data_IF_462654231170
#
_entry.id   IF_462654231170
#
_cell.length_a   1.000
_cell.length_b   1.000
_cell.length_c   1.000
_cell.angle_alpha   90.00
_cell.angle_beta   90.00
_cell.angle_gamma   90.00
#
_symmetry.space_group_name_H-M   'P 1'
#
loop_
_entity.id
_entity.type
_entity.pdbx_description
1 polymer ?
#
# COMPACT_ATOMS: atom_id res chain seq x y z
N UNK A 1 -19.00 -1.83 -2.94
CA UNK A 1 -18.96 -2.32 -1.53
C UNK A 1 -20.17 -2.66 -1.19
N UNK A 2 -20.92 -2.58 -1.17
CA UNK A 2 -22.31 -3.33 -0.83
C UNK A 2 -21.93 -4.73 -1.41
N UNK A 3 -22.40 -4.46 -2.97
CA UNK A 3 -22.49 -5.25 -3.40
C UNK A 3 -21.44 -6.94 -2.87
N UNK A 4 -20.26 -6.21 -2.50
CA UNK A 4 -19.25 -7.30 -2.01
C UNK A 4 -18.90 -7.53 -0.52
N UNK A 5 -19.98 -7.30 0.37
CA UNK A 5 -19.94 -7.11 1.44
C UNK A 5 -18.87 -6.71 2.16
N UNK A 6 -17.95 -5.38 1.43
CA UNK A 6 -16.66 -4.37 2.32
C UNK A 6 -17.64 -3.78 3.05
N UNK A 7 -17.13 -3.50 4.05
CA UNK A 7 -17.62 -3.14 5.82
C UNK A 7 -17.13 -1.39 5.49
N UNK A 8 -16.01 -1.23 4.96
CA UNK A 8 -15.08 0.30 5.10
C UNK A 8 -14.41 0.20 3.68
N UNK A 9 -13.55 1.20 3.53
CA UNK A 9 -12.44 1.41 2.76
C UNK A 9 -11.69 2.43 3.82
N UNK A 10 -10.28 3.12 3.17
CA UNK A 10 -9.17 3.70 3.15
C UNK A 10 -9.23 4.16 1.71
N UNK A 11 -9.26 5.39 1.98
CA UNK A 11 -9.16 6.76 0.71
C UNK A 11 -7.53 6.89 0.67
N UNK A 12 -6.82 7.06 -0.79
CA UNK A 12 -5.41 6.92 -0.40
C UNK A 12 -5.63 8.15 -1.61
N UNK A 13 -4.60 9.11 -1.33
CA UNK A 13 -4.35 10.54 -2.42
C UNK A 13 -3.87 10.12 -3.81
N UNK A 14 -4.48 10.93 -4.70
CA UNK A 14 -4.30 10.40 -6.02
C UNK A 14 -3.48 11.68 -6.75
N UNK A 15 -3.28 12.52 -6.03
CA UNK A 15 -2.41 13.48 -6.56
C UNK A 15 -1.53 14.12 -4.90
N UNK A 16 -0.65 14.46 -5.70
CA UNK A 16 0.68 15.24 -4.91
C UNK A 16 0.36 16.70 -4.30
N UNK A 17 -0.76 17.09 -3.23
CA UNK A 17 -1.15 18.04 -2.97
C UNK A 17 -1.23 17.94 -1.29
N UNK A 18 -1.79 19.21 -0.57
CA UNK A 18 -1.97 19.25 0.61
C UNK A 18 -3.86 18.97 0.32
N UNK A 19 -4.58 20.19 -0.86
CA UNK A 19 -5.79 19.94 -0.92
C UNK A 19 -6.39 18.65 -1.43
N UNK A 20 -5.43 17.90 -1.62
CA UNK A 20 -5.88 16.40 -2.36
C UNK A 20 -6.59 15.92 -0.50
N UNK A 21 -5.47 15.81 0.33
CA UNK A 21 -5.80 15.51 1.60
C UNK A 21 -6.75 15.78 2.32
N UNK A 22 -7.05 17.32 2.14
CA UNK A 22 -7.56 17.87 2.51
C UNK A 22 -9.21 17.51 2.41
N UNK A 23 -9.46 17.28 0.79
CA UNK A 23 -10.37 17.03 0.28
C UNK A 23 -11.25 15.66 0.30
N UNK A 24 -9.69 14.48 0.58
CA UNK A 24 -10.67 13.01 0.93
C UNK A 24 -10.52 12.71 2.57
N UNK A 25 -10.11 13.83 3.37
CA UNK A 25 -11.06 14.30 4.54
C UNK A 25 -11.91 14.46 5.09
N UNK A 26 -12.71 15.90 4.33
CA UNK A 26 -13.98 16.22 3.75
C UNK A 26 -14.89 14.97 3.81
N UNK A 27 -14.25 13.85 2.81
CA UNK A 27 -15.03 13.23 2.03
C UNK A 27 -15.01 11.86 3.12
N UNK A 28 -14.37 11.82 4.11
CA UNK A 28 -14.29 10.68 5.37
C UNK A 28 -15.43 11.07 6.53
N UNK A 29 -15.23 12.65 6.41
CA UNK A 29 -16.23 13.12 7.68
C UNK A 29 -17.65 12.64 7.15
N UNK A 30 -17.62 13.12 5.42
CA UNK A 30 -19.42 12.87 5.38
C UNK A 30 -19.79 11.53 4.88
N UNK A 31 -18.99 10.58 5.29
CA UNK A 31 -19.10 9.27 4.55
C UNK A 31 -18.65 8.30 5.74
N UNK A 32 -19.40 7.56 6.56
CA UNK A 32 -18.70 6.55 7.56
C UNK A 32 -17.90 5.47 7.09
N UNK A 33 -18.21 4.87 6.02
CA UNK A 33 -17.48 3.78 5.11
C UNK A 33 -15.99 3.97 5.03
N UNK A 34 -15.54 5.37 4.83
CA UNK A 34 -14.48 5.73 4.90
C UNK A 34 -13.41 5.91 6.04
N UNK A 35 -13.26 4.81 6.24
CA UNK A 35 -12.88 4.35 7.58
C UNK A 35 -11.27 5.28 7.73
N UNK A 36 -10.32 5.58 7.03
CA UNK A 36 -9.30 6.43 7.09
C UNK A 36 -8.49 6.59 5.77
N UNK A 37 -7.54 7.70 5.50
CA UNK A 37 -7.55 8.30 4.55
C UNK A 37 -5.47 8.42 4.82
N UNK A 38 -4.79 8.07 3.70
CA UNK A 38 -3.58 8.17 3.65
C UNK A 38 -3.37 9.35 2.40
N UNK A 39 -3.21 10.51 3.14
CA UNK A 39 -2.75 11.49 2.54
C UNK A 39 -1.45 11.76 1.98
N UNK A 40 -1.07 12.45 1.11
CA UNK A 40 0.14 13.88 1.09
C UNK A 40 0.27 14.70 1.72
N UNK A 41 1.45 15.03 2.22
CA UNK A 41 2.33 16.13 2.57
C UNK A 41 3.65 16.19 1.94
N UNK A 42 3.83 17.50 1.93
CA UNK A 42 5.65 17.92 0.88
C UNK A 42 6.32 16.89 2.14
N UNK A 43 6.76 16.26 2.66
CA UNK A 43 8.11 15.56 3.33
C UNK A 43 9.39 16.15 3.42
N UNK A 44 9.85 16.85 1.88
CA UNK A 44 10.62 17.31 2.47
C UNK A 44 10.84 18.69 2.50
N UNK A 45 9.44 19.44 2.60
CA UNK A 45 10.09 21.26 3.32
C UNK A 45 9.89 20.81 5.01
N UNK A 46 10.36 22.32 4.89
CA UNK A 46 10.93 22.85 6.31
C UNK A 46 9.68 23.09 7.28
N UNK A 47 8.50 23.72 6.99
CA UNK A 47 7.26 23.50 7.18
C UNK A 47 6.57 22.49 7.48
N UNK A 48 7.30 21.16 7.33
CA UNK A 48 6.57 19.78 7.17
C UNK A 48 5.83 19.39 8.59
N UNK A 49 6.14 19.71 9.99
CA UNK A 49 5.23 19.70 11.06
C UNK A 49 3.99 20.68 11.10
N UNK A 50 4.43 21.89 10.45
CA UNK A 50 2.96 22.31 10.84
C UNK A 50 1.56 22.18 9.57
N UNK A 51 2.21 21.44 9.13
CA UNK A 51 1.25 20.23 7.78
C UNK A 51 0.38 19.44 8.59
N UNK A 52 1.82 18.59 9.04
CA UNK A 52 1.30 17.49 10.07
C UNK A 52 0.49 17.60 10.88
N UNK A 53 0.78 18.29 12.05
CA UNK A 53 0.28 18.81 13.34
C UNK A 53 -1.12 19.40 12.85
N UNK A 54 -1.59 20.12 11.73
CA UNK A 54 -2.87 20.34 11.44
C UNK A 54 -3.57 19.14 10.49
N UNK A 55 -2.91 18.58 9.92
CA UNK A 55 -3.73 17.60 9.43
C UNK A 55 -4.34 16.39 9.91
N UNK A 56 -3.17 15.98 11.29
CA UNK A 56 -3.34 14.92 12.34
C UNK A 56 -4.23 15.27 13.34
N UNK A 57 -4.75 16.58 13.66
CA UNK A 57 -6.41 16.78 14.13
C UNK A 57 -7.18 15.79 13.75
N UNK A 58 -7.39 15.46 12.26
CA UNK A 58 -8.62 14.66 12.24
C UNK A 58 -7.82 13.36 12.15
N UNK A 59 -8.80 12.34 12.99
CA UNK A 59 -8.55 11.36 13.66
C UNK A 59 -8.59 10.00 12.45
N UNK A 60 -9.48 10.39 11.20
CA UNK A 60 -9.12 9.77 10.15
C UNK A 60 -8.19 9.67 9.49
N UNK A 61 -7.13 10.51 9.40
CA UNK A 61 -5.66 10.81 8.95
C UNK A 61 -4.90 9.93 9.59
N UNK A 62 -4.77 8.22 9.09
CA UNK A 62 -4.10 7.58 9.45
C UNK A 62 -2.91 6.95 8.87
N UNK A 63 -2.30 8.00 7.67
CA UNK A 63 -1.02 7.81 7.04
C UNK A 63 -0.78 8.81 6.10
N UNK A 64 1.02 8.68 5.25
CA UNK A 64 0.63 9.49 4.41
C UNK A 64 1.52 8.62 3.58
N UNK A 65 1.54 8.73 1.74
CA UNK A 65 1.71 8.46 0.93
C UNK A 65 2.94 9.51 0.16
N UNK A 66 4.01 9.07 -0.61
CA UNK A 66 4.80 10.18 -1.85
C UNK A 66 4.38 9.25 -2.60
N UNK A 67 4.43 9.68 -4.22
CA UNK A 67 4.06 8.68 -5.56
C UNK A 67 5.96 8.83 -5.65
N UNK A 68 6.73 7.56 -5.24
CA UNK A 68 8.32 7.46 -5.13
C UNK A 68 8.44 7.00 -6.99
N UNK A 69 7.74 6.37 -7.40
CA UNK A 69 8.22 6.01 -8.63
C UNK A 69 7.73 6.69 -9.65
N UNK A 70 7.52 7.91 -9.68
CA UNK A 70 7.58 8.87 -10.37
C UNK A 70 8.45 10.00 -10.31
N UNK A 71 9.69 9.98 -9.48
CA UNK A 71 10.59 10.46 -9.25
C UNK A 71 11.74 9.87 -10.19
N UNK A 72 12.60 11.18 -10.41
CA UNK A 72 13.48 11.37 -11.77
C UNK A 72 14.53 10.46 -10.88
N UNK A 73 14.65 10.89 -10.04
CA UNK A 73 15.97 10.24 -8.67
C UNK A 73 15.52 8.70 -8.43
N UNK A 74 16.14 7.20 -9.04
CA UNK A 74 15.73 6.25 -8.53
C UNK A 74 16.01 5.90 -6.87
N UNK A 75 17.22 7.03 -6.59
CA UNK A 75 17.24 6.93 -5.16
C UNK A 75 16.55 7.86 -4.21
N UNK A 76 15.42 8.27 -4.71
CA UNK A 76 14.83 9.29 -3.80
C UNK A 76 14.70 9.20 -2.63
N UNK A 77 14.44 8.27 -2.48
CA UNK A 77 13.78 7.57 -1.03
C UNK A 77 15.01 7.31 0.18
N UNK A 78 16.29 7.49 -0.72
CA UNK A 78 17.31 7.94 -0.20
C UNK A 78 17.44 9.11 0.30
N UNK A 79 16.80 10.36 0.11
CA UNK A 79 17.97 11.58 -0.09
C UNK A 79 17.37 11.97 2.03
N UNK A 80 18.07 12.08 2.28
CA UNK A 80 18.10 13.32 3.61
C UNK A 80 17.05 13.90 3.91
N UNK A 81 16.93 14.87 3.35
CA UNK A 81 15.59 15.30 3.45
C UNK A 81 14.10 14.97 3.52
N UNK A 82 14.31 14.12 2.65
CA UNK A 82 12.95 13.30 2.62
C UNK A 82 12.74 12.33 3.73
N UNK A 83 13.86 11.36 3.91
CA UNK A 83 14.31 10.78 5.64
C UNK A 83 13.80 11.41 6.66
N UNK A 84 14.44 12.98 6.49
CA UNK A 84 14.00 14.30 8.10
C UNK A 84 12.56 14.28 8.12
N UNK A 85 11.74 14.09 6.97
CA UNK A 85 10.22 13.89 6.88
C UNK A 85 9.62 12.82 7.18
N UNK A 86 10.31 11.77 6.92
CA UNK A 86 9.41 10.51 7.28
C UNK A 86 9.94 10.00 8.68
N UNK A 87 10.85 10.84 9.73
CA UNK A 87 10.58 10.39 10.79
C UNK A 87 9.63 11.61 11.40
N UNK A 88 9.05 12.34 11.02
CA UNK A 88 8.13 13.14 11.85
C UNK A 88 6.50 12.28 12.11
N UNK A 89 6.29 11.36 11.13
CA UNK A 89 5.29 10.20 10.58
C UNK A 89 5.07 9.72 12.45
N UNK A 90 6.40 8.78 12.38
CA UNK A 90 6.06 7.69 14.17
C UNK A 90 5.39 8.50 15.46
N UNK A 91 5.40 9.95 15.62
CA UNK A 91 5.43 10.63 16.69
C UNK A 91 4.08 10.66 16.53
N UNK A 92 3.09 10.88 15.36
CA UNK A 92 1.88 10.71 15.17
C UNK A 92 1.15 10.02 14.99
N UNK A 93 1.63 8.88 15.03
CA UNK A 93 1.22 7.60 14.72
C UNK A 93 0.38 7.16 13.39
N UNK A 94 1.52 7.94 12.31
CA UNK A 94 0.90 7.83 11.05
C UNK A 94 1.65 6.65 10.06
N UNK A 95 1.43 5.70 9.72
CA UNK A 95 1.80 4.76 8.32
C UNK A 95 2.31 5.88 7.11
N UNK A 96 3.49 4.87 6.93
CA UNK A 96 3.79 5.10 5.50
C UNK A 96 3.48 4.10 4.58
N UNK A 97 2.88 4.59 3.49
CA UNK A 97 2.32 3.81 2.31
C UNK A 97 3.70 3.75 1.26
N UNK A 98 4.31 3.37 0.74
CA UNK A 98 5.21 2.98 -0.17
C UNK A 98 5.27 2.54 -1.51
N UNK A 99 4.67 3.60 -2.45
CA UNK A 99 4.55 3.51 -3.92
C UNK A 99 5.56 3.53 -4.75
N UNK A 100 6.33 2.24 -4.96
CA UNK A 100 7.16 1.99 -5.93
C UNK A 100 7.17 1.05 -6.73
N UNK A 101 7.70 1.01 -8.29
CA UNK A 101 8.10 0.09 -8.74
C UNK A 101 8.91 -1.17 -8.62
N UNK A 102 8.88 -2.35 -8.77
CA UNK A 102 9.79 -3.89 -8.40
C UNK A 102 11.77 -3.08 -8.35
N UNK A 103 11.68 -2.11 -9.23
CA UNK A 103 13.07 -1.88 -9.61
C UNK A 103 13.55 -1.19 -8.34
N UNK A 104 12.81 0.11 -7.35
CA UNK A 104 13.16 0.15 -5.99
C UNK A 104 13.05 -0.36 -5.13
N UNK A 105 13.29 -1.31 -4.99
CA UNK A 105 12.88 -2.42 -4.13
C UNK A 105 14.21 -2.34 -3.10
N UNK A 106 15.45 -2.28 -3.40
CA UNK A 106 17.02 -2.43 -3.17
C UNK A 106 17.07 -1.11 -2.47
N UNK A 107 16.51 -0.25 -2.56
CA UNK A 107 16.68 1.24 -1.94
C UNK A 107 15.56 1.33 -0.64
N UNK A 108 14.77 0.63 -1.10
CA UNK A 108 13.51 0.95 -0.18
C UNK A 108 14.18 -0.58 1.35
N UNK A 109 14.68 -1.25 0.75
CA UNK A 109 15.42 -2.19 1.83
C UNK A 109 15.90 -1.26 2.93
N UNK A 110 17.05 -0.13 2.41
CA UNK A 110 17.45 0.40 2.83
C UNK A 110 16.87 1.56 3.85
N UNK A 111 15.98 1.98 3.06
CA UNK A 111 15.30 2.91 3.72
C UNK A 111 14.61 2.42 4.71
N UNK A 112 13.71 1.51 4.82
CA UNK A 112 12.97 1.05 5.75
C UNK A 112 14.17 0.76 7.10
N UNK A 113 15.38 0.17 7.03
CA UNK A 113 16.32 -0.30 7.98
C UNK A 113 16.54 1.19 8.58
N UNK A 114 16.34 2.60 7.94
CA UNK A 114 16.68 3.53 8.67
C UNK A 114 15.28 3.89 9.75
N UNK A 115 14.74 3.68 9.72
CA UNK A 115 13.20 3.74 10.59
C UNK A 115 12.46 2.58 10.94
N UNK A 116 13.09 1.64 12.24
CA UNK A 116 12.42 0.49 12.13
C UNK A 116 11.63 0.70 13.23
N UNK A 117 11.12 1.83 13.85
CA UNK A 117 9.94 2.20 14.51
C UNK A 117 8.90 2.56 13.75
N UNK A 118 9.21 2.38 12.50
CA UNK A 118 7.82 3.25 11.74
C UNK A 118 6.87 2.23 11.25
N UNK A 119 5.55 2.04 11.13
CA UNK A 119 5.23 1.17 10.00
C UNK A 119 5.06 1.50 8.76
N UNK A 120 5.51 0.52 7.95
CA UNK A 120 5.39 0.41 6.56
C UNK A 120 4.17 -0.44 5.78
N UNK A 121 3.70 0.09 5.05
CA UNK A 121 2.71 -0.68 3.92
C UNK A 121 3.29 -0.65 2.47
N UNK A 122 3.98 -1.75 1.61
CA UNK A 122 4.07 -1.74 0.34
C UNK A 122 2.79 -1.40 -0.05
N UNK A 123 2.63 -0.92 -1.59
CA UNK A 123 1.53 -0.70 -1.84
C UNK A 123 1.14 -1.65 -3.26
N UNK A 124 0.91 -2.23 -3.73
CA UNK A 124 0.63 -3.10 -4.93
C UNK A 124 1.48 -4.27 -5.02
N UNK A 125 1.71 -5.09 -3.84
CA UNK A 125 3.27 -5.81 -4.26
C UNK A 125 4.42 -5.08 -4.87
N UNK A 126 4.34 -4.10 -4.40
CA UNK A 126 5.71 -3.35 -5.32
C UNK A 126 5.98 -3.40 -6.75
N UNK A 127 4.39 -3.65 -7.48
CA UNK A 127 4.31 -3.65 -8.80
C UNK A 127 5.47 -4.27 -9.47
N UNK A 128 5.44 -6.14 -9.75
CA UNK A 128 6.27 -6.78 -10.25
C UNK A 128 5.85 -6.25 -11.72
N UNK A 129 6.68 -7.07 -12.70
CA UNK A 129 6.55 -7.45 -14.05
C UNK A 129 5.80 -8.54 -14.16
N UNK A 130 4.49 -8.46 -14.59
CA UNK A 130 3.60 -9.68 -14.58
C UNK A 130 3.68 -9.78 -15.98
N UNK A 131 4.29 -11.11 -16.35
CA UNK A 131 3.62 -12.02 -17.93
C UNK A 131 3.86 -13.42 -17.96
N UNK A 132 2.99 -14.31 -18.75
CA UNK A 132 3.29 -15.44 -18.78
C UNK A 132 4.32 -16.17 -19.46
N UNK A 133 5.84 -15.10 -19.51
CA UNK A 133 6.63 -15.32 -20.53
C UNK A 133 7.68 -16.19 -19.21
N UNK A 134 7.61 -15.15 -18.42
CA UNK A 134 8.39 -15.32 -17.10
C UNK A 134 8.39 -15.03 -16.32
N UNK A 135 8.29 -15.87 -15.01
CA UNK A 135 7.90 -15.44 -13.46
C UNK A 135 9.46 -13.74 -13.13
N UNK A 136 9.06 -12.83 -12.46
CA UNK A 136 9.78 -11.57 -11.97
C UNK A 136 10.80 -12.42 -10.75
N UNK A 137 11.55 -13.41 -10.99
CA UNK A 137 12.48 -13.66 -9.89
C UNK A 137 13.30 -12.32 -8.92
N UNK A 138 13.49 -11.55 -9.88
CA UNK A 138 14.94 -10.43 -8.76
C UNK A 138 13.90 -9.73 -7.93
N UNK A 139 12.32 -9.80 -8.43
CA UNK A 139 11.14 -9.00 -7.50
C UNK A 139 10.79 -9.52 -6.71
N UNK A 140 10.61 -11.29 -6.86
CA UNK A 140 10.69 -12.09 -5.74
C UNK A 140 11.72 -12.28 -4.49
N UNK A 141 12.94 -12.67 -4.82
CA UNK A 141 13.78 -12.08 -4.01
C UNK A 141 14.37 -10.81 -3.35
N UNK A 142 13.98 -9.91 -3.85
CA UNK A 142 13.45 -8.30 -2.95
C UNK A 142 12.80 -8.09 -2.11
N UNK A 143 11.59 -9.04 -2.48
CA UNK A 143 10.17 -8.88 -1.85
C UNK A 143 10.44 -9.83 -0.43
N UNK A 144 10.77 -11.23 -0.53
CA UNK A 144 11.48 -11.80 0.47
C UNK A 144 12.47 -11.21 1.28
N UNK A 145 13.46 -10.33 0.52
CA UNK A 145 14.06 -9.74 1.61
C UNK A 145 13.56 -8.47 2.48
N UNK A 146 12.79 -7.87 1.80
CA UNK A 146 12.23 -6.56 2.51
C UNK A 146 11.07 -6.94 3.58
N UNK A 147 10.34 -8.59 3.31
CA UNK A 147 9.77 -8.98 4.32
C UNK A 147 10.16 -9.08 5.63
N UNK A 148 11.89 -9.58 6.04
CA UNK A 148 12.33 -9.74 6.72
C UNK A 148 12.32 -8.67 7.71
N UNK A 149 11.59 -7.50 7.84
CA UNK A 149 11.45 -6.37 8.75
C UNK A 149 9.92 -6.60 9.17
N UNK A 150 9.84 -6.93 10.41
CA UNK A 150 8.78 -7.12 10.81
C UNK A 150 7.55 -5.60 10.86
N UNK A 151 8.30 -4.83 11.09
CA UNK A 151 7.60 -3.13 10.90
C UNK A 151 6.87 -2.77 9.25
N UNK A 152 7.20 -3.86 7.82
CA UNK A 152 6.69 -3.76 7.03
C UNK A 152 5.92 -4.78 6.48
N UNK A 153 4.62 -4.35 6.35
CA UNK A 153 2.89 -4.95 5.50
C UNK A 153 3.33 -4.35 3.65
N UNK A 154 2.49 -5.30 3.50
CA UNK A 154 2.58 -5.44 1.77
C UNK A 154 0.56 -5.54 1.57
N UNK A 155 0.32 -4.57 0.54
CA UNK A 155 -0.59 -4.74 -0.09
C UNK A 155 -1.15 -5.41 -1.40
N UNK A 156 -1.74 -6.67 -0.76
CA UNK A 156 -2.29 -7.64 -1.81
C UNK A 156 -3.72 -6.74 -2.97
N UNK A 157 -2.71 -5.75 -3.98
CA UNK A 157 -3.92 -4.80 -4.40
C UNK A 157 -3.01 -4.61 -6.13
N UNK A 158 -3.65 -3.81 -7.26
CA UNK A 158 -3.16 -3.17 -7.88
C UNK A 158 -2.20 -4.37 -9.23
N UNK A 159 -2.81 -5.91 -8.84
CA UNK A 159 -1.20 -6.41 -9.65
C UNK A 159 -2.44 -6.54 -11.31
N UNK A 160 -3.40 -6.76 -11.30
CA UNK A 160 -3.99 -6.75 -12.94
C UNK A 160 -3.59 -5.37 -13.49
N UNK A 161 -3.50 -4.44 -12.93
CA UNK A 161 -2.57 -3.30 -14.15
C UNK A 161 -0.87 -3.37 -14.58
N UNK A 162 -0.58 -4.30 -13.48
CA UNK A 162 0.96 -4.61 -13.87
C UNK A 162 1.24 -5.95 -14.44
N UNK A 163 0.24 -6.01 -15.24
CA UNK A 163 -0.19 -7.38 -16.04
C UNK A 163 0.48 -6.99 -17.61
N UNK A 164 1.37 -7.28 -18.29
CA UNK A 164 1.70 -6.50 -19.62
C UNK A 164 1.45 -7.47 -20.72
N UNK A 165 0.62 -8.56 -20.31
CA UNK A 165 0.06 -9.49 -21.44
C UNK A 165 -1.11 -9.08 -21.56
N UNK A 166 -1.89 -9.10 -22.72
CA UNK A 166 -3.52 -8.36 -23.36
C UNK A 166 -4.41 -8.74 -22.09
N UNK A 167 -4.37 -10.34 -21.90
CA UNK A 167 -5.25 -10.34 -20.93
C UNK A 167 -4.46 -11.07 -19.52
N UNK A 168 -4.82 -11.35 -18.40
CA UNK A 168 -4.70 -11.59 -17.09
C UNK A 168 -5.76 -12.94 -16.87
N UNK A 169 -5.22 -13.63 -15.52
CA UNK A 169 -5.89 -15.19 -15.15
C UNK A 169 -5.61 -15.24 -13.91
N UNK A 170 -6.18 -15.63 -12.85
CA UNK A 170 -5.71 -15.98 -11.40
C UNK A 170 -4.16 -17.19 -11.38
N UNK A 171 -4.64 -17.74 -12.80
CA UNK A 171 -3.45 -18.47 -12.52
C UNK A 171 -1.84 -17.85 -12.91
N UNK A 172 -2.22 -16.65 -13.55
CA UNK A 172 -0.88 -15.89 -14.11
C UNK A 172 -0.28 -14.88 -13.07
N UNK A 173 -1.64 -14.41 -12.27
CA UNK A 173 -1.46 -13.72 -10.54
C UNK A 173 -0.98 -14.58 -9.42
N UNK A 174 -1.73 -16.22 -9.08
CA UNK A 174 -1.14 -17.02 -8.15
C UNK A 174 0.29 -17.18 -7.58
N UNK A 175 1.46 -17.14 -8.40
CA UNK A 175 2.84 -16.81 -8.38
C UNK A 175 3.49 -16.00 -7.25
N UNK A 176 2.94 -14.87 -7.85
CA UNK A 176 2.88 -13.86 -7.08
C UNK A 176 2.14 -13.48 -5.87
N UNK A 177 1.10 -13.86 -5.69
CA UNK A 177 0.17 -14.07 -4.14
C UNK A 177 0.94 -15.39 -3.66
N UNK A 178 1.41 -15.79 -3.93
CA UNK A 178 1.97 -17.29 -2.98
C UNK A 178 3.56 -16.85 -2.48
N UNK A 179 4.04 -15.75 -3.35
CA UNK A 179 5.03 -15.11 -3.36
C UNK A 179 5.13 -14.07 -2.08
N UNK A 180 4.19 -13.41 -1.74
CA UNK A 180 3.93 -12.45 -0.55
C UNK A 180 3.63 -13.43 -0.03
N UNK A 181 2.62 -14.40 0.15
CA UNK A 181 2.05 -15.35 1.60
C UNK A 181 2.98 -15.42 2.26
N UNK A 182 3.85 -16.12 1.43
CA UNK A 182 5.01 -16.96 1.93
C UNK A 182 6.62 -15.59 2.77
N UNK A 183 6.10 -14.33 2.11
CA UNK A 183 7.35 -13.55 2.37
C UNK A 183 6.71 -13.02 3.94
N UNK A 184 5.57 -12.37 3.42
CA UNK A 184 5.19 -11.71 4.90
C UNK A 184 3.88 -12.21 5.50
N UNK A 185 3.37 -13.44 5.38
CA UNK A 185 2.77 -13.80 6.17
C UNK A 185 0.73 -13.70 5.90
N UNK A 186 0.03 -14.44 6.63
CA UNK A 186 -1.52 -13.69 6.62
C UNK A 186 -1.86 -12.44 7.76
N UNK A 187 -0.92 -11.98 8.29
CA UNK A 187 -0.34 -11.11 9.10
C UNK A 187 -0.46 -9.71 8.85
N UNK A 188 0.20 -9.92 7.78
CA UNK A 188 1.10 -8.69 7.48
C UNK A 188 0.60 -8.41 5.96
N UNK A 189 -0.64 -9.45 5.65
CA UNK A 189 -1.13 -9.19 4.44
C UNK A 189 -2.32 -8.05 4.27
N UNK A 190 -2.84 -7.13 3.62
CA UNK A 190 -3.95 -6.27 3.33
C UNK A 190 -4.35 -6.24 2.09
N UNK A 191 -5.88 -6.68 1.82
CA UNK A 191 -6.47 -7.07 0.46
C UNK A 191 -6.79 -5.47 -0.08
N UNK A 192 -6.80 -5.19 -1.27
CA UNK A 192 -7.22 -3.82 -1.45
C UNK A 192 -7.65 -4.17 -3.05
N UNK A 193 -8.42 -2.82 -3.66
CA UNK A 193 -8.80 -2.78 -4.39
C UNK A 193 -8.23 -2.35 -5.80
N UNK A 194 -7.81 -0.98 -5.45
CA UNK A 194 -7.16 -0.03 -6.07
C UNK A 194 -8.28 0.31 -7.35
N UNK A 195 -9.57 0.47 -6.64
CA UNK A 195 -10.20 1.35 -7.50
C UNK A 195 -10.05 2.83 -7.44
N UNK A 196 -10.51 4.01 -8.51
CA UNK A 196 -10.81 3.10 -10.02
C UNK A 196 -9.38 2.53 -10.98
N UNK A 197 -8.51 2.32 -10.87
CA UNK A 197 -7.22 2.12 -11.72
C UNK A 197 -7.23 0.88 -12.08
N UNK A 198 -8.00 0.17 -11.50
CA UNK A 198 -8.04 -1.15 -11.39
C UNK A 198 -8.77 -1.85 -12.99
N UNK A 199 -9.95 -0.55 -12.95
CA UNK A 199 -10.95 -0.65 -14.00
C UNK A 199 -10.49 -0.26 -15.11
N UNK A 200 -9.53 -0.32 -15.58
CA UNK A 200 -8.25 -0.61 -17.08
C UNK A 200 -8.06 -1.89 -17.29
N UNK A 201 -8.27 -2.61 -15.82
CA UNK A 201 -8.19 -4.37 -16.76
C UNK A 201 -8.81 -5.03 -15.79
N UNK A 202 -9.97 -4.54 -14.92
CA UNK A 202 -11.13 -5.25 -14.44
C UNK A 202 -12.11 -4.38 -13.77
N UNK A 203 -13.35 -5.27 -13.81
CA UNK A 203 -14.76 -4.93 -13.19
C UNK A 203 -13.73 -4.98 -11.29
N UNK A 204 -14.82 -3.81 -10.54
CA UNK A 204 -14.50 -4.06 -8.63
C UNK A 204 -14.70 -5.71 -8.54
N UNK A 205 -15.93 -6.00 -8.99
CA UNK A 205 -16.43 -6.94 -8.43
C UNK A 205 -15.58 -8.61 -8.76
N UNK A 206 -15.09 -8.76 -9.91
CA UNK A 206 -14.30 -9.30 -10.60
C UNK A 206 -12.58 -9.54 -9.42
N UNK A 207 -12.55 -7.95 -9.53
CA UNK A 207 -11.44 -8.35 -8.66
C UNK A 207 -11.16 -8.83 -7.43
N UNK A 208 -12.02 -8.26 -6.97
CA UNK A 208 -12.28 -8.99 -4.93
C UNK A 208 -12.78 -9.96 -5.08
N UNK A 209 -13.13 -11.00 -5.99
CA UNK A 209 -13.95 -12.16 -5.87
C UNK A 209 -12.14 -13.19 -6.12
N UNK A 210 -11.49 -12.25 -7.18
CA UNK A 210 -10.17 -13.18 -7.51
C UNK A 210 -9.25 -13.02 -6.31
N UNK A 211 -9.38 -12.14 -5.53
CA UNK A 211 -8.44 -12.03 -4.28
C UNK A 211 -9.07 -13.38 -3.50
N UNK A 212 -10.52 -13.27 -3.16
CA UNK A 212 -11.00 -13.92 -2.27
C UNK A 212 -10.62 -15.94 -2.57
N UNK A 213 -10.78 -15.72 -4.28
CA UNK A 213 -10.21 -17.20 -4.72
C UNK A 213 -8.61 -17.63 -4.24
N UNK A 214 -8.19 -16.23 -4.29
CA UNK A 214 -6.32 -16.73 -3.91
C UNK A 214 -6.15 -16.66 -2.57
N UNK A 215 -7.27 -16.72 -1.58
CA UNK A 215 -7.08 -16.82 -0.16
C UNK A 215 -7.78 -18.32 0.45
N UNK A 216 -8.85 -18.47 -0.79
CA UNK A 216 -9.59 -19.72 -0.18
C UNK A 216 -9.35 -20.93 0.71
N UNK A 217 -7.63 -21.16 0.03
CA UNK A 217 -6.92 -22.19 0.73
C UNK A 217 -6.56 -22.31 2.54
N UNK A 218 -6.58 -20.74 2.84
CA UNK A 218 -6.19 -20.64 4.17
C UNK A 218 -7.02 -20.49 4.86
N UNK A 219 -7.22 -20.78 6.33
CA UNK A 219 -7.80 -20.53 7.31
C UNK A 219 -9.02 -19.19 7.68
N UNK A 220 -10.23 -19.34 8.13
CA UNK A 220 -11.20 -18.04 8.31
C UNK A 220 -10.02 -16.83 8.76
N UNK A 221 -9.27 -17.56 9.80
CA UNK A 221 -8.58 -16.55 10.18
C UNK A 221 -8.01 -15.57 9.21
N UNK A 222 -7.21 -16.20 8.86
CA UNK A 222 -5.95 -15.72 7.92
C UNK A 222 -6.44 -15.04 6.58
N UNK A 223 -7.85 -15.54 6.35
CA UNK A 223 -8.90 -14.59 5.27
C UNK A 223 -9.28 -13.41 6.09
N UNK A 224 -9.84 -13.25 7.42
CA UNK A 224 -9.95 -12.26 7.95
C UNK A 224 -9.23 -11.14 8.19
N UNK A 225 -8.01 -11.74 8.60
CA UNK A 225 -6.96 -11.07 8.49
C UNK A 225 -6.20 -10.15 7.43
N UNK A 226 -6.19 -11.35 6.18
CA UNK A 226 -6.45 -9.94 4.96
C UNK A 226 -7.14 -9.35 4.44
N UNK A 227 -8.25 -9.75 4.63
CA UNK A 227 -9.24 -9.11 4.03
C UNK A 227 -9.64 -7.90 4.47
N UNK A 228 -9.06 -7.62 5.79
CA UNK A 228 -9.57 -6.49 6.72
C UNK A 228 -9.15 -5.99 7.94
N UNK A 229 -8.82 -7.26 9.03
CA UNK A 229 -8.29 -7.08 10.28
C UNK A 229 -7.00 -6.61 10.00
N UNK A 230 -6.42 -6.50 9.49
CA UNK A 230 -4.87 -5.90 9.50
C UNK A 230 -4.84 -4.59 8.93
N UNK A 231 -6.11 -4.11 8.12
CA UNK A 231 -6.13 -3.04 7.62
C UNK A 231 -6.45 -2.15 9.46
N UNK A 232 -7.51 -2.60 10.12
CA UNK A 232 -7.57 -1.53 10.74
C UNK A 232 -6.28 -2.11 12.12
N UNK A 233 -5.93 -3.14 12.24
CA UNK A 233 -4.99 -3.07 13.02
C UNK A 233 -3.71 -2.08 12.64
N UNK A 234 -3.15 -2.43 11.48
CA UNK A 234 -2.02 -1.47 10.86
C UNK A 234 -2.39 -0.02 10.89
N UNK A 235 -3.22 0.05 10.58
CA UNK A 235 -3.89 2.30 10.76
C UNK A 235 -4.55 2.48 11.87
N UNK A 236 -4.60 1.76 12.95
CA UNK A 236 -5.49 1.93 13.80
C UNK A 236 -7.13 2.71 13.70
N UNK A 237 -7.52 1.98 12.90
CA UNK A 237 -9.09 1.70 12.85
C UNK A 237 -9.70 0.85 13.77
#
# INVERSE_FOLDING_TARGET
MAENNIDGCIAVQARQTIDETEWLLEISDANPAVMGVIGWVPLCRTDLNASLDRLNENQKLVGVRHVIHDEKDNNFILRKDFNQGIRQLGPRNLVYDILIFEKHLPQTIQFVDQHPNLQFVVDHIAKPKICSARFDSTWAENILELSKRTNVACKLSGMVTEVIDSRWSPNLLKPYVDTVLEAFGPDRLIAGSDWPVCLLRAEYTRWHQTILSMTESLSEYEQSNILGQNACRIYNI
#
